data_IF_903737839026
#
_entry.id   IF_903737839026
#
_cell.length_a   1.000
_cell.length_b   1.000
_cell.length_c   1.000
_cell.angle_alpha   90.00
_cell.angle_beta   90.00
_cell.angle_gamma   90.00
#
_symmetry.space_group_name_H-M   'P 1'
#
loop_
_entity.id
_entity.type
_entity.pdbx_description
1 polymer ?
#
# COMPACT_ATOMS: atom_id res chain seq x y z
N UNK A 1 -2.85 -0.47 -17.09
CA UNK A 1 -1.68 -0.97 -16.17
C UNK A 1 -2.12 -0.49 -14.51
N UNK A 2 -1.51 -1.18 -14.01
CA UNK A 2 -1.90 -1.16 -12.90
C UNK A 2 -0.80 -0.54 -11.50
N UNK A 3 -1.13 0.09 -10.62
CA UNK A 3 -0.18 0.69 -10.04
C UNK A 3 -0.46 0.69 -8.35
N UNK A 4 0.36 0.08 -7.85
CA UNK A 4 0.74 -0.23 -6.44
C UNK A 4 1.19 0.87 -5.69
N UNK A 5 0.83 2.09 -5.00
CA UNK A 5 1.32 2.62 -4.13
C UNK A 5 1.23 2.32 -2.70
N UNK A 6 2.78 2.33 -2.15
CA UNK A 6 3.47 1.54 -0.96
C UNK A 6 3.70 2.72 -0.24
N UNK A 7 2.75 3.19 0.48
CA UNK A 7 3.69 4.31 1.33
C UNK A 7 4.17 4.02 2.39
N UNK A 8 5.10 5.08 2.87
CA UNK A 8 5.24 5.47 4.55
C UNK A 8 4.30 6.63 4.92
N UNK A 9 3.79 6.73 5.95
CA UNK A 9 2.78 7.86 6.05
C UNK A 9 3.62 9.16 6.05
N UNK A 10 3.26 9.94 4.82
CA UNK A 10 3.34 10.86 4.03
C UNK A 10 1.97 12.05 4.28
N UNK A 11 1.19 11.58 5.03
CA UNK A 11 0.53 12.86 5.22
C UNK A 11 -0.50 12.52 4.28
N UNK A 12 -1.14 11.45 3.48
CA UNK A 12 -2.09 11.08 2.87
C UNK A 12 -2.06 11.82 0.99
N UNK A 13 -0.58 11.98 1.09
CA UNK A 13 -0.29 12.32 -0.62
C UNK A 13 -0.45 10.66 -1.76
N UNK A 14 0.03 9.57 -1.13
CA UNK A 14 -0.20 8.85 -1.91
C UNK A 14 -1.88 8.40 -2.48
N UNK A 15 -2.69 8.76 -0.96
CA UNK A 15 -3.88 8.82 -1.84
C UNK A 15 -4.66 9.82 -2.73
N UNK A 16 -4.24 11.29 -2.62
CA UNK A 16 -4.82 12.00 -3.26
C UNK A 16 -3.71 11.90 -4.65
N UNK A 17 -2.70 11.54 -5.45
CA UNK A 17 -2.52 10.71 -6.14
C UNK A 17 -3.06 9.66 -6.93
N UNK A 18 -2.85 9.18 -6.53
CA UNK A 18 -3.81 7.39 -6.90
C UNK A 18 -5.36 7.65 -6.99
N UNK A 19 -5.80 8.85 -6.38
CA UNK A 19 -7.56 9.26 -6.92
C UNK A 19 -7.33 9.67 -8.63
N UNK A 20 -6.16 10.61 -8.37
CA UNK A 20 -5.88 11.67 -9.74
C UNK A 20 -5.29 10.24 -10.74
N UNK A 21 -4.79 9.72 -10.77
CA UNK A 21 -4.67 8.10 -11.61
C UNK A 21 -5.63 7.59 -11.96
N UNK A 22 -6.66 7.31 -10.96
CA UNK A 22 -8.42 6.51 -11.14
C UNK A 22 -8.60 7.52 -12.27
N UNK A 23 -8.78 9.01 -12.08
CA UNK A 23 -9.07 9.53 -12.75
C UNK A 23 -8.94 9.97 -14.26
N UNK A 24 -7.90 9.49 -14.19
CA UNK A 24 -7.50 9.40 -15.94
C UNK A 24 -7.03 7.90 -16.12
N UNK A 25 -8.35 7.07 -15.82
CA UNK A 25 -8.31 5.87 -15.69
C UNK A 25 -7.02 4.59 -15.86
N UNK A 26 -5.54 4.82 -15.39
CA UNK A 26 -4.73 3.77 -14.72
C UNK A 26 -5.46 3.32 -13.05
N UNK A 27 -5.42 1.75 -13.04
CA UNK A 27 -5.83 1.48 -11.46
C UNK A 27 -4.91 1.49 -10.44
N UNK A 28 -5.59 1.97 -9.93
CA UNK A 28 -4.16 2.63 -8.87
C UNK A 28 -4.99 2.69 -7.37
N UNK A 29 -3.90 1.78 -6.61
CA UNK A 29 -4.40 1.24 -5.41
C UNK A 29 -2.98 1.72 -4.35
N UNK A 30 -3.61 2.01 -3.15
CA UNK A 30 -2.94 1.85 -1.97
C UNK A 30 -2.68 1.37 -1.08
N UNK A 31 -1.71 1.05 -0.51
CA UNK A 31 -1.07 -0.45 0.74
C UNK A 31 -0.78 0.36 1.51
N UNK A 32 -0.79 0.09 3.06
CA UNK A 32 -0.27 0.58 4.22
C UNK A 32 0.00 -0.54 4.92
N UNK A 33 1.23 -0.25 5.68
CA UNK A 33 1.44 -1.62 6.51
C UNK A 33 0.51 -1.87 7.79
N UNK A 34 0.04 -0.40 7.92
CA UNK A 34 -0.27 0.23 9.04
C UNK A 34 -1.83 1.46 8.78
N UNK A 35 -3.04 1.52 9.27
CA UNK A 35 -3.41 3.11 9.22
C UNK A 35 -2.64 3.97 10.17
N UNK A 36 -2.25 5.14 9.36
CA UNK A 36 -1.82 5.82 10.49
C UNK A 36 -3.32 6.60 11.25
N UNK A 37 -2.42 7.23 12.53
CA UNK A 37 -2.85 8.08 13.64
C UNK A 37 -4.25 8.84 13.16
N UNK A 38 -4.12 9.56 11.86
CA UNK A 38 -4.60 10.56 11.41
C UNK A 38 -5.84 9.87 10.49
N UNK A 39 -5.89 8.60 10.59
CA UNK A 39 -6.81 7.98 9.43
C UNK A 39 -7.05 8.04 8.04
N UNK A 40 -6.16 8.03 7.03
CA UNK A 40 -6.45 9.05 6.16
C UNK A 40 -6.74 7.51 5.37
N UNK A 41 -7.37 7.16 4.18
CA UNK A 41 -8.01 6.29 3.38
C UNK A 41 -7.17 5.66 2.61
N UNK A 42 -6.83 4.33 2.40
CA UNK A 42 -6.62 3.52 1.60
C UNK A 42 -7.34 2.53 1.17
N UNK A 43 -6.74 1.76 0.17
CA UNK A 43 -7.18 0.18 -0.43
C UNK A 43 -7.36 -0.68 0.44
N UNK A 44 -5.55 -0.98 0.88
CA UNK A 44 -5.07 -2.22 1.44
C UNK A 44 -4.91 -1.64 2.85
N UNK A 45 -5.39 -2.23 4.04
CA UNK A 45 -4.29 -2.32 5.28
C UNK A 45 -3.95 -3.46 5.81
N UNK A 46 -2.69 -4.08 5.79
CA UNK A 46 -2.21 -4.67 6.41
C UNK A 46 -2.05 -5.17 7.92
N UNK A 47 -2.42 -4.19 8.55
CA UNK A 47 -2.51 -4.14 9.74
C UNK A 47 -1.35 -4.96 10.39
N UNK A 48 -0.22 -4.58 10.14
CA UNK A 48 1.04 -5.32 10.65
C UNK A 48 1.26 -4.85 11.86
N UNK A 49 0.73 -3.98 12.66
CA UNK A 49 0.89 -3.53 14.12
C UNK A 49 0.31 -4.70 15.30
N UNK A 50 -0.60 -4.49 14.57
CA UNK A 50 -1.79 -5.26 15.56
C UNK A 50 -1.87 -6.83 15.80
N UNK A 51 -0.80 -7.64 14.93
CA UNK A 51 -0.86 -8.55 15.27
C UNK A 51 0.46 -9.58 15.54
N UNK A 52 0.18 -10.63 16.06
CA UNK A 52 1.93 -11.22 16.60
C UNK A 52 3.04 -11.22 15.25
N UNK A 53 4.30 -11.40 15.75
CA UNK A 53 5.49 -10.85 14.95
C UNK A 53 5.26 -12.07 13.82
N UNK A 54 4.78 -13.63 13.88
CA UNK A 54 4.83 -14.66 12.84
C UNK A 54 3.53 -14.21 11.90
N UNK A 55 2.70 -13.63 12.49
CA UNK A 55 1.34 -13.52 11.98
C UNK A 55 1.73 -12.30 10.58
N UNK A 56 2.47 -11.05 11.10
CA UNK A 56 2.25 -9.98 10.75
C UNK A 56 3.84 -10.54 8.91
N UNK A 57 4.62 -11.35 9.58
CA UNK A 57 5.16 -11.41 8.31
C UNK A 57 4.75 -12.77 7.31
N UNK A 58 4.04 -13.39 7.62
CA UNK A 58 2.81 -14.27 6.89
C UNK A 58 2.30 -13.77 5.69
N UNK A 59 1.38 -12.51 6.82
CA UNK A 59 0.78 -11.78 6.20
C UNK A 59 1.46 -11.09 4.99
N UNK A 60 2.32 -10.20 4.99
CA UNK A 60 3.32 -9.54 4.19
C UNK A 60 3.59 -10.56 3.09
N UNK A 61 4.37 -11.28 3.46
CA UNK A 61 4.82 -12.11 2.62
C UNK A 61 3.67 -13.07 1.37
N UNK A 62 1.99 -13.44 1.86
CA UNK A 62 1.19 -13.17 1.30
C UNK A 62 1.17 -12.29 0.35
N UNK A 63 0.92 -11.21 0.74
CA UNK A 63 0.22 -9.98 0.03
C UNK A 63 1.15 -10.01 -1.05
N UNK A 64 2.34 -9.75 -0.65
CA UNK A 64 3.87 -9.42 -1.75
C UNK A 64 3.44 -10.93 -3.03
N UNK A 65 3.37 -11.71 -2.32
CA UNK A 65 3.07 -13.10 -3.53
C UNK A 65 2.31 -12.55 -4.41
N UNK A 66 0.92 -12.06 -4.09
CA UNK A 66 -0.06 -11.53 -4.89
C UNK A 66 0.12 -10.24 -5.27
N UNK A 67 0.96 -8.98 -4.60
CA UNK A 67 0.68 -7.93 -5.52
C UNK A 67 1.71 -8.10 -6.74
N UNK A 68 2.62 -8.83 -6.66
CA UNK A 68 3.73 -9.16 -7.62
C UNK A 68 3.11 -9.46 -8.89
N UNK A 69 1.97 -10.16 -9.23
CA UNK A 69 1.06 -10.82 -9.98
C UNK A 69 0.36 -9.98 -10.16
N UNK A 70 -0.73 -8.92 -9.60
CA UNK A 70 -1.66 -8.20 -9.89
C UNK A 70 -1.13 -6.95 -10.18
N UNK A 71 0.23 -6.08 -9.98
CA UNK A 71 0.30 -4.84 -10.33
C UNK A 71 1.79 -4.94 -11.65
N UNK A 72 1.91 -4.15 -11.91
CA UNK A 72 2.80 -3.75 -13.20
C UNK A 72 3.70 -2.85 -12.44
N UNK A 73 3.40 -2.15 -11.90
CA UNK A 73 4.00 -0.70 -10.96
C UNK A 73 4.04 -0.32 -9.63
N UNK A 74 5.43 -0.91 -9.00
CA UNK A 74 5.65 -0.34 -7.65
C UNK A 74 5.92 1.59 -6.86
N UNK A 75 5.10 2.24 -6.12
CA UNK A 75 5.60 3.78 -6.27
C UNK A 75 5.55 3.19 -4.78
N UNK A 76 6.90 3.62 -3.77
CA UNK A 76 7.35 3.61 -3.03
C UNK A 76 7.28 5.43 -2.34
N UNK A 77 6.28 5.62 -1.51
CA UNK A 77 6.77 6.83 -1.17
C UNK A 77 7.35 7.04 0.52
N UNK A 78 8.79 7.97 -0.07
CA UNK A 78 9.42 7.83 0.33
C UNK A 78 9.86 6.80 1.36
N UNK A 79 11.25 6.20 2.20
CA UNK A 79 11.66 5.90 3.11
C UNK A 79 11.34 4.15 3.73
N UNK A 80 10.31 2.98 2.76
CA UNK A 80 10.29 2.04 2.71
C UNK A 80 9.95 1.21 0.93
N UNK A 81 10.61 -0.14 1.31
CA UNK A 81 10.62 -0.85 0.59
C UNK A 81 9.50 -2.04 1.02
N UNK A 82 9.07 -2.89 -0.20
CA UNK A 82 7.98 -3.57 -0.21
C UNK A 82 8.03 -4.50 1.03
N UNK A 83 9.49 -5.00 1.16
CA UNK A 83 9.97 -6.04 2.10
C UNK A 83 11.17 -4.82 3.39
#
# INVERSE_FOLDING_TARGET
>A
MRVLHCPTDTGGHAWGLSRAERALGVHSDVMVRRSSWLGFPCDVDLRLRESALPVSVLRLGWFVLRAVRQYDVFHFNWGMSLV
#
